data_IF_170691580003
#
_entry.id   IF_170691580003
#
_cell.length_a   1.000
_cell.length_b   1.000
_cell.length_c   1.000
_cell.angle_alpha   90.00
_cell.angle_beta   90.00
_cell.angle_gamma   90.00
#
_symmetry.space_group_name_H-M   'P 1'
#
loop_
_entity.id
_entity.type
_entity.pdbx_description
1 polymer ?
#
# COMPACT_ATOMS: atom_id res chain seq x y z
N UNK A 1 16.88 40.14 6.47
CA UNK A 1 16.75 38.67 7.31
C UNK A 1 17.03 37.61 6.37
N UNK A 2 17.67 36.83 7.07
CA UNK A 2 17.95 35.58 6.53
C UNK A 2 17.55 34.60 6.52
N UNK A 3 16.04 34.33 6.32
CA UNK A 3 15.39 32.93 6.77
C UNK A 3 16.32 31.56 6.06
N UNK A 4 16.81 31.32 7.41
CA UNK A 4 18.03 29.36 7.04
C UNK A 4 16.70 28.61 7.61
N UNK A 5 15.49 28.63 6.31
CA UNK A 5 15.11 26.87 6.35
C UNK A 5 15.89 25.86 6.09
N UNK A 6 16.19 25.54 7.62
CA UNK A 6 16.64 23.93 7.45
C UNK A 6 15.69 22.86 7.05
N UNK A 7 15.35 22.48 6.55
CA UNK A 7 14.17 21.70 5.98
C UNK A 7 15.29 20.00 6.34
N UNK A 8 14.80 19.50 7.54
CA UNK A 8 15.22 17.96 7.42
C UNK A 8 14.34 17.28 6.65
N UNK A 9 15.27 16.53 6.33
CA UNK A 9 14.90 14.98 4.99
C UNK A 9 14.01 14.44 5.02
N UNK A 10 13.28 14.52 6.60
CA UNK A 10 11.76 13.41 6.80
C UNK A 10 10.86 14.63 6.58
N UNK A 11 10.96 15.99 6.55
CA UNK A 11 9.73 17.40 6.19
C UNK A 11 9.81 17.19 4.79
N UNK A 12 11.12 17.37 4.39
CA UNK A 12 10.47 17.33 2.44
C UNK A 12 9.80 15.77 1.58
N UNK A 13 10.36 14.79 2.69
CA UNK A 13 9.61 13.41 2.47
C UNK A 13 8.44 13.52 2.65
N UNK A 14 8.28 14.03 3.60
CA UNK A 14 6.87 13.75 4.17
C UNK A 14 5.98 15.34 2.86
N UNK A 15 6.14 16.01 2.81
CA UNK A 15 5.68 17.24 2.02
C UNK A 15 5.90 16.72 0.38
N UNK A 16 6.26 15.65 -0.12
CA UNK A 16 6.44 15.64 -1.20
C UNK A 16 5.91 13.92 -1.57
N UNK A 17 5.77 13.66 -0.58
CA UNK A 17 4.82 12.45 -0.45
C UNK A 17 3.24 12.74 -0.33
N UNK A 18 2.74 13.78 0.26
CA UNK A 18 1.49 14.18 0.76
C UNK A 18 1.24 14.77 -0.70
N UNK A 19 2.16 15.68 -1.17
CA UNK A 19 1.56 16.38 -2.42
C UNK A 19 1.70 15.48 -3.75
N UNK A 20 2.48 14.37 -3.86
CA UNK A 20 2.18 13.03 -4.51
C UNK A 20 1.01 12.60 -4.47
N UNK A 21 0.37 12.21 -2.76
CA UNK A 21 -0.98 11.59 -2.87
C UNK A 21 -2.17 12.11 -3.27
N UNK A 22 -2.13 13.97 -2.83
CA UNK A 22 -3.18 14.35 -3.26
C UNK A 22 -3.09 14.59 -5.11
N UNK A 23 -2.02 14.68 -5.88
CA UNK A 23 -2.00 14.66 -7.13
C UNK A 23 -2.18 13.12 -7.90
N UNK A 24 -2.48 11.84 -7.15
CA UNK A 24 -2.96 11.11 -7.38
C UNK A 24 -4.18 10.84 -7.15
N UNK A 25 -4.76 11.25 -6.54
CA UNK A 25 -5.90 11.94 -6.28
C UNK A 25 -6.88 12.56 -7.01
N UNK A 26 -5.82 13.72 -7.38
CA UNK A 26 -6.74 14.63 -8.88
C UNK A 26 -6.37 13.55 -10.48
N UNK A 27 -5.83 12.87 -10.32
CA UNK A 27 -5.92 11.36 -11.69
C UNK A 27 -6.57 10.73 -11.55
N UNK A 28 -6.98 9.90 -10.11
CA UNK A 28 -7.87 9.33 -10.42
C UNK A 28 -9.32 10.06 -10.18
N UNK A 29 -9.75 10.91 -10.03
CA UNK A 29 -10.56 11.72 -10.00
C UNK A 29 -10.96 12.16 -11.96
N UNK A 30 -10.01 12.89 -11.95
CA UNK A 30 -10.00 13.57 -12.98
C UNK A 30 -9.87 12.01 -14.62
N UNK A 31 -9.78 11.26 -14.37
CA UNK A 31 -10.12 10.65 -14.75
C UNK A 31 -10.77 9.49 -14.73
N UNK A 32 -12.01 9.34 -14.05
CA UNK A 32 -13.08 8.59 -13.56
C UNK A 32 -12.58 7.14 -13.08
N UNK A 33 -11.02 7.05 -12.89
CA UNK A 33 -10.47 5.92 -12.08
C UNK A 33 -11.79 5.32 -10.50
N UNK A 34 -12.08 6.31 -9.89
CA UNK A 34 -12.97 5.98 -8.72
C UNK A 34 -13.82 4.72 -9.00
N UNK A 35 -14.66 5.04 -10.02
CA UNK A 35 -15.90 3.87 -10.33
C UNK A 35 -15.11 2.35 -10.33
N UNK A 36 -13.77 2.41 -11.54
CA UNK A 36 -13.06 1.12 -11.43
C UNK A 36 -12.49 0.79 -10.49
N UNK A 37 -11.42 1.72 -9.48
CA UNK A 37 -11.20 1.44 -8.22
C UNK A 37 -11.44 1.89 -7.14
N UNK A 38 -12.56 1.62 -6.81
CA UNK A 38 -13.47 2.32 -5.87
C UNK A 38 -12.30 2.46 -4.22
N UNK A 39 -11.80 0.64 -3.97
CA UNK A 39 -10.97 0.65 -2.68
C UNK A 39 -9.82 0.91 -2.34
N UNK A 40 -9.09 0.61 -4.28
CA UNK A 40 -7.89 1.30 -4.23
C UNK A 40 -7.84 2.87 -3.67
N UNK A 41 -9.19 3.64 -4.32
CA UNK A 41 -9.31 4.99 -4.19
C UNK A 41 -9.20 5.54 -2.94
N UNK A 42 -10.26 4.55 -1.75
CA UNK A 42 -10.26 4.72 -0.51
C UNK A 42 -8.97 4.80 0.32
N UNK A 43 -8.17 3.96 0.00
CA UNK A 43 -6.81 3.67 0.33
C UNK A 43 -6.58 4.52 0.25
N UNK A 44 -6.32 5.14 -0.98
CA UNK A 44 -5.51 6.01 -1.23
C UNK A 44 -5.73 8.01 -0.14
N UNK A 45 -7.49 7.70 -0.05
CA UNK A 45 -7.53 9.03 0.59
C UNK A 45 -7.29 8.50 2.04
N UNK A 46 -7.17 7.07 2.52
CA UNK A 46 -6.78 7.18 4.12
C UNK A 46 -5.53 7.12 4.19
N UNK A 47 -4.53 6.89 3.45
CA UNK A 47 -3.12 7.43 3.76
C UNK A 47 -3.29 8.36 3.67
N UNK A 48 -3.51 9.35 2.88
CA UNK A 48 -3.49 10.96 3.08
C UNK A 48 -4.38 11.79 3.67
N UNK A 49 -5.25 10.95 4.32
CA UNK A 49 -5.82 11.63 5.83
C UNK A 49 -5.07 11.20 6.89
N UNK A 50 -4.34 9.66 6.91
CA UNK A 50 -3.31 9.68 8.11
C UNK A 50 -2.17 10.19 8.26
N UNK A 51 -1.35 10.83 6.97
CA UNK A 51 -0.82 11.81 6.96
C UNK A 51 -0.79 13.07 7.56
N UNK A 52 -1.97 13.34 6.97
CA UNK A 52 -2.51 14.73 7.54
C UNK A 52 -2.52 14.66 9.15
N UNK A 53 -3.66 13.96 9.49
CA UNK A 53 -3.28 13.83 10.85
C UNK A 53 -2.69 13.61 11.90
N UNK A 54 -1.43 12.91 11.53
CA UNK A 54 -0.40 12.70 12.19
C UNK A 54 0.59 13.67 12.65
N UNK A 55 0.30 15.29 10.92
CA UNK A 55 1.32 16.16 11.15
C UNK A 55 0.44 17.46 12.00
N UNK A 56 -1.20 17.44 11.85
CA UNK A 56 -1.85 18.09 12.61
C UNK A 56 -1.66 18.07 14.09
N UNK A 57 -1.75 17.28 14.59
CA UNK A 57 -1.94 16.79 15.71
C UNK A 57 -0.90 16.35 16.58
N UNK A 58 0.46 16.27 15.80
CA UNK A 58 1.27 15.74 16.60
C UNK A 58 2.13 16.78 17.31
N UNK A 59 1.69 18.32 17.74
CA UNK A 59 2.00 19.47 19.19
C UNK A 59 0.53 19.40 19.89
N UNK A 60 -0.27 18.92 19.42
CA UNK A 60 -1.92 19.23 19.81
C UNK A 60 -2.41 18.33 21.21
N UNK A 61 -1.89 16.80 20.81
CA UNK A 61 -2.27 15.93 21.70
C UNK A 61 -1.38 15.47 22.48
N UNK A 62 -2.15 15.00 23.70
CA UNK A 62 -0.55 13.97 25.13
C UNK A 62 -0.33 12.84 23.99
N UNK A 63 1.05 12.02 23.91
CA UNK A 63 1.62 11.06 23.26
C UNK A 63 1.00 10.20 23.38
N UNK A 64 0.04 9.63 24.35
CA UNK A 64 -1.16 8.61 24.27
C UNK A 64 -1.85 8.40 23.46
N UNK A 65 -2.75 9.73 23.51
CA UNK A 65 -3.81 9.39 22.75
C UNK A 65 -3.66 9.87 21.23
N UNK A 66 -2.25 10.38 20.97
CA UNK A 66 -1.64 9.99 19.33
C UNK A 66 -1.40 8.98 19.27
N UNK A 67 -1.03 7.87 20.05
CA UNK A 67 -0.67 6.78 19.80
C UNK A 67 -1.66 5.68 19.51
N UNK A 68 -2.90 6.13 20.38
CA UNK A 68 -3.95 5.18 20.35
C UNK A 68 -4.80 5.47 18.58
N UNK A 69 -4.80 6.81 18.31
CA UNK A 69 -5.39 7.28 16.86
C UNK A 69 -4.16 7.43 15.58
N UNK A 70 -2.83 6.87 16.06
CA UNK A 70 -1.77 6.45 14.92
C UNK A 70 -2.01 4.66 14.72
N UNK A 71 -2.21 4.24 15.95
CA UNK A 71 -2.25 2.65 15.81
C UNK A 71 -4.20 2.08 15.61
N UNK A 72 -4.46 3.03 15.78
CA UNK A 72 -6.01 2.52 15.05
C UNK A 72 -6.04 3.05 13.80
N UNK A 73 -5.61 4.29 12.94
CA UNK A 73 -5.38 4.62 11.76
C UNK A 73 -4.38 3.74 10.86
N UNK A 74 -3.74 2.86 11.56
CA UNK A 74 -3.12 1.64 11.13
C UNK A 74 -3.77 0.51 11.04
N UNK A 75 -4.17 0.06 11.74
CA UNK A 75 -5.17 -1.32 11.80
C UNK A 75 -6.35 -0.61 11.22
N UNK A 76 -7.17 0.29 10.10
CA UNK A 76 -7.89 0.43 9.27
C UNK A 76 -7.20 0.71 8.12
N UNK A 77 -6.15 1.01 8.01
CA UNK A 77 -5.43 1.51 7.13
C UNK A 77 -5.19 0.07 6.46
N UNK A 78 -4.68 -0.96 7.48
CA UNK A 78 -3.97 -2.68 6.77
C UNK A 78 -5.54 -3.17 6.48
N UNK A 79 -6.63 -3.44 7.14
CA UNK A 79 -7.43 -4.13 6.88
C UNK A 79 -8.34 -3.73 5.25
N UNK A 80 -8.28 -1.97 5.12
CA UNK A 80 -8.38 -1.58 3.72
C UNK A 80 -8.11 -2.07 2.47
N UNK A 81 -6.39 -2.17 2.87
CA UNK A 81 -5.27 -2.73 2.26
C UNK A 81 -5.48 -3.94 1.51
N UNK A 82 -6.66 -4.83 2.58
CA UNK A 82 -6.22 -6.36 2.54
C UNK A 82 -7.98 -6.26 1.18
N UNK A 83 -8.94 -4.94 1.73
CA UNK A 83 -9.77 -5.08 0.55
C UNK A 83 -9.55 -5.12 -0.74
N UNK A 84 -8.74 -3.90 -0.79
CA UNK A 84 -7.84 -3.22 -1.93
C UNK A 84 -7.25 -4.51 -2.89
N UNK A 85 -6.53 -5.72 -2.16
CA UNK A 85 -6.03 -6.66 -2.72
C UNK A 85 -6.96 -7.84 -3.38
N UNK A 86 -7.78 -8.11 -2.71
CA UNK A 86 -9.51 -8.65 -3.20
C UNK A 86 -9.75 -8.09 -4.26
N UNK A 87 -10.02 -6.94 -4.14
CA UNK A 87 -10.18 -6.19 -5.77
C UNK A 87 -9.24 -5.96 -6.57
N UNK A 88 -7.99 -6.15 -6.14
CA UNK A 88 -6.99 -6.63 -7.46
C UNK A 88 -7.15 -7.89 -8.16
N UNK A 89 -7.08 -8.72 -6.78
CA UNK A 89 -7.25 -10.15 -7.31
C UNK A 89 -8.33 -10.60 -7.92
N UNK A 90 -9.79 -9.51 -8.21
CA UNK A 90 -10.55 -9.91 -8.62
C UNK A 90 -10.35 -9.46 -10.22
N UNK A 91 -10.03 -8.41 -10.38
CA UNK A 91 -9.48 -7.53 -11.81
C UNK A 91 -9.08 -8.57 -12.29
N UNK A 92 -7.71 -8.79 -11.78
CA UNK A 92 -6.56 -9.42 -12.21
C UNK A 92 -6.92 -10.96 -13.13
N UNK A 93 -7.30 -11.53 -12.23
CA UNK A 93 -8.09 -13.12 -12.54
C UNK A 93 -9.45 -13.16 -12.68
N UNK A 94 -10.36 -12.20 -13.17
CA UNK A 94 -11.34 -12.29 -13.84
C UNK A 94 -12.12 -13.45 -14.75
N UNK A 95 -10.91 -13.74 -15.38
CA UNK A 95 -10.68 -14.99 -16.78
C UNK A 95 -10.54 -16.29 -16.63
N UNK A 96 -10.04 -16.42 -14.83
CA UNK A 96 -9.42 -17.89 -14.35
C UNK A 96 -10.53 -18.53 -13.40
N UNK A 97 -10.65 -19.63 -14.08
CA UNK A 97 -11.36 -20.58 -13.54
C UNK A 97 -11.53 -20.71 -12.09
N UNK A 98 -12.75 -20.97 -11.40
CA UNK A 98 -12.76 -20.85 -10.20
C UNK A 98 -11.58 -22.08 -9.13
N UNK A 99 -11.20 -23.21 -9.44
CA UNK A 99 -10.41 -24.39 -9.19
C UNK A 99 -8.77 -23.24 -9.19
N UNK A 100 -8.58 -22.58 -10.41
CA UNK A 100 -7.07 -22.17 -10.41
C UNK A 100 -7.10 -21.21 -9.02
N UNK A 101 -8.33 -20.36 -8.95
CA UNK A 101 -8.66 -19.51 -8.51
C UNK A 101 -8.01 -19.84 -6.41
N UNK A 102 -8.81 -20.90 -6.55
CA UNK A 102 -8.73 -21.53 -4.85
C UNK A 102 -7.60 -21.98 -4.83
N UNK A 103 -6.98 -22.24 -5.64
CA UNK A 103 -5.39 -23.19 -5.93
C UNK A 103 -4.04 -21.91 -5.23
N UNK A 104 -4.27 -21.01 -6.21
CA UNK A 104 -3.21 -19.79 -5.82
C UNK A 104 -3.65 -19.00 -4.63
N UNK A 105 -4.99 -18.70 -4.15
CA UNK A 105 -5.77 -18.09 -2.89
C UNK A 105 -5.01 -19.06 -1.80
N UNK A 106 -5.32 -20.26 -1.33
CA UNK A 106 -4.67 -21.20 -0.55
C UNK A 106 -3.41 -21.17 -0.12
N UNK A 107 -2.29 -21.10 -1.67
CA UNK A 107 -1.03 -21.22 -1.75
C UNK A 107 -0.29 -19.74 -1.07
N UNK A 108 -1.05 -19.06 -1.18
CA UNK A 108 -0.74 -17.46 -0.57
C UNK A 108 -1.37 -17.43 0.61
N UNK A 109 -2.31 -18.11 0.75
CA UNK A 109 -2.55 -17.80 2.74
C UNK A 109 -1.50 -18.90 3.16
N UNK A 110 -1.44 -19.80 2.54
CA UNK A 110 -0.46 -20.99 3.42
C UNK A 110 0.61 -20.21 3.33
N UNK A 111 1.35 -19.32 2.77
CA UNK A 111 2.73 -18.91 2.66
C UNK A 111 2.73 -17.35 3.67
N UNK A 112 1.81 -16.71 3.31
CA UNK A 112 1.51 -15.90 4.46
C UNK A 112 1.45 -16.30 5.66
N UNK A 113 1.08 -17.15 6.43
CA UNK A 113 0.63 -17.79 7.59
C UNK A 113 1.63 -18.67 7.94
N UNK A 114 2.41 -19.15 7.21
CA UNK A 114 4.24 -19.53 7.52
C UNK A 114 5.01 -18.43 7.75
N UNK A 115 5.09 -17.20 7.06
CA UNK A 115 5.71 -16.16 7.02
C UNK A 115 5.29 -14.87 8.70
N UNK A 116 3.84 -15.27 8.72
CA UNK A 116 3.46 -14.40 10.23
C UNK A 116 3.64 -15.08 11.58
N UNK A 117 3.86 -16.57 11.14
CA UNK A 117 4.34 -17.14 12.24
C UNK A 117 5.14 -17.01 12.38
N UNK A 118 6.62 -17.29 11.94
CA UNK A 118 7.92 -17.08 11.79
C UNK A 118 8.38 -15.64 12.11
N UNK A 119 7.47 -14.79 11.55
CA UNK A 119 8.37 -13.21 11.83
C UNK A 119 7.51 -12.61 13.24
N UNK A 120 8.86 -12.24 13.94
CA UNK A 120 9.00 -11.63 14.96
C UNK A 120 8.44 -12.50 16.34
N UNK A 121 8.40 -12.06 17.50
CA UNK A 121 8.08 -12.51 18.97
C UNK A 121 6.44 -12.48 18.74
N UNK A 122 5.61 -13.42 19.07
CA UNK A 122 4.68 -13.37 19.90
C UNK A 122 4.25 -12.64 20.90
N UNK A 123 3.06 -12.40 20.93
CA UNK A 123 2.76 -12.15 22.59
C UNK A 123 2.89 -12.87 23.52
N UNK A 124 3.07 -13.13 24.35
CA UNK A 124 3.39 -13.49 25.82
C UNK A 124 1.26 -13.68 26.65
N UNK A 125 0.49 -14.68 25.91
CA UNK A 125 -0.93 -14.40 26.49
C UNK A 125 -1.73 -14.55 27.54
N UNK A 126 -0.44 -14.84 28.35
CA UNK A 126 -0.23 -14.18 29.97
C UNK A 126 0.09 -13.45 30.31
N UNK A 127 0.13 -12.21 29.92
CA UNK A 127 0.52 -10.88 30.49
C UNK A 127 -0.42 -10.03 29.77
N UNK A 128 -1.33 -10.25 28.65
CA UNK A 128 -2.12 -9.86 27.87
C UNK A 128 -3.82 -10.06 28.78
N UNK A 129 -3.43 -9.32 30.35
CA UNK A 129 -4.47 -8.57 30.87
C UNK A 129 -5.28 -7.35 30.55
N UNK A 130 -6.18 -7.61 29.78
CA UNK A 130 -7.03 -6.48 29.10
C UNK A 130 -7.34 -5.14 30.44
N UNK A 131 -7.03 -5.41 31.55
CA UNK A 131 -7.20 -4.50 32.56
C UNK A 131 -6.78 -2.94 32.77
N UNK A 132 -6.01 -2.62 31.57
CA UNK A 132 -4.75 -1.82 31.78
C UNK A 132 -4.95 -1.09 30.04
N UNK A 133 -5.08 -0.16 30.17
CA UNK A 133 -5.00 0.48 28.48
C UNK A 133 -3.76 0.82 28.09
N UNK A 134 -2.67 0.18 28.56
CA UNK A 134 -1.52 0.21 28.25
C UNK A 134 -1.51 -1.09 27.59
N UNK A 135 -1.94 -1.98 28.31
CA UNK A 135 -2.29 -3.58 27.75
C UNK A 135 -3.03 -3.18 26.75
N UNK A 136 -4.30 -2.88 26.70
CA UNK A 136 -4.88 -2.80 25.16
C UNK A 136 -4.49 -2.44 24.11
N UNK A 137 -3.28 -1.16 24.63
CA UNK A 137 -2.74 -0.24 23.13
C UNK A 137 -1.43 -1.22 23.00
N UNK A 138 -0.73 -2.26 23.79
CA UNK A 138 0.16 -2.83 23.35
C UNK A 138 -0.62 -3.79 22.38
N UNK A 139 -1.64 -4.46 22.92
CA UNK A 139 -2.16 -5.70 21.74
C UNK A 139 -2.50 -5.23 20.42
N UNK A 140 -3.47 -3.90 20.32
CA UNK A 140 -3.60 -2.75 19.22
C UNK A 140 -2.36 -2.72 18.09
N UNK A 141 -1.39 -2.38 19.07
CA UNK A 141 -0.03 -2.34 18.31
C UNK A 141 0.24 -3.29 17.49
N UNK A 142 0.48 -4.82 18.37
CA UNK A 142 1.22 -5.87 18.09
C UNK A 142 -0.17 -6.61 16.90
N UNK A 143 -1.51 -6.29 16.59
CA UNK A 143 -2.33 -6.76 15.73
C UNK A 143 -1.75 -5.66 14.85
N UNK A 144 -1.27 -4.34 14.94
CA UNK A 144 -1.20 -3.81 13.41
C UNK A 144 -0.17 -3.91 12.79
N UNK A 145 0.95 -4.60 13.77
CA UNK A 145 1.80 -4.86 12.85
C UNK A 145 1.81 -6.34 12.52
N UNK A 146 1.25 -7.21 12.69
CA UNK A 146 0.94 -8.46 12.47
C UNK A 146 -0.16 -8.33 10.75
N UNK A 147 -0.86 -7.96 11.29
CA UNK A 147 -2.13 -7.09 9.93
C UNK A 147 -1.18 -6.69 8.77
N UNK A 148 -0.28 -5.64 9.35
CA UNK A 148 0.68 -5.11 8.13
C UNK A 148 1.75 -5.77 7.70
N UNK A 149 1.92 -7.07 7.97
CA UNK A 149 2.45 -7.93 7.75
C UNK A 149 2.15 -8.65 7.07
N UNK A 150 0.92 -9.20 6.95
CA UNK A 150 -0.01 -9.83 6.38
C UNK A 150 -0.65 -9.57 4.82
N UNK A 151 -0.61 -7.96 5.32
CA UNK A 151 -0.81 -7.56 3.83
C UNK A 151 0.31 -7.24 2.92
N UNK A 152 1.31 -6.71 3.61
CA UNK A 152 2.84 -6.82 3.09
C UNK A 152 3.02 -8.07 2.48
N UNK A 153 2.99 -9.15 2.39
CA UNK A 153 3.20 -10.70 1.96
C UNK A 153 2.27 -10.82 0.80
N UNK A 154 0.67 -10.58 1.07
CA UNK A 154 -0.01 -11.01 0.61
C UNK A 154 -0.01 -10.01 -0.69
N UNK A 155 0.21 -8.70 -0.96
CA UNK A 155 0.26 -7.63 -1.77
C UNK A 155 1.79 -8.17 -2.89
N UNK A 156 2.86 -8.74 -2.07
CA UNK A 156 4.49 -8.96 -2.86
C UNK A 156 3.77 -10.53 -3.42
N UNK A 157 3.15 -11.43 -2.97
CA UNK A 157 2.75 -12.52 -3.76
C UNK A 157 1.66 -12.26 -4.75
N UNK A 158 0.76 -11.46 -4.61
CA UNK A 158 -0.27 -11.45 -4.92
C UNK A 158 0.05 -10.65 -6.54
N UNK A 159 1.13 -9.33 -6.21
CA UNK A 159 2.02 -9.40 -7.28
C UNK A 159 2.48 -9.87 -7.89
N UNK A 160 3.49 -10.85 -7.69
CA UNK A 160 4.24 -11.72 -8.37
C UNK A 160 3.11 -12.76 -9.41
N UNK A 161 2.34 -13.18 -8.67
CA UNK A 161 1.31 -13.98 -9.36
C UNK A 161 0.87 -13.03 -10.71
N UNK A 162 0.23 -11.82 -10.86
CA UNK A 162 0.24 -10.91 -11.70
C UNK A 162 1.17 -10.92 -12.90
N UNK A 163 2.19 -10.38 -12.51
CA UNK A 163 3.27 -10.51 -13.33
C UNK A 163 3.43 -12.07 -13.91
N UNK A 164 3.58 -13.19 -13.02
CA UNK A 164 3.65 -14.43 -14.08
C UNK A 164 2.95 -14.70 -14.81
N UNK A 165 1.31 -14.63 -14.35
CA UNK A 165 0.14 -15.21 -14.88
C UNK A 165 -0.54 -14.45 -15.44
N UNK A 166 -0.47 -12.59 -15.08
CA UNK A 166 -1.90 -11.98 -15.28
C UNK A 166 -2.22 -11.70 -16.97
N UNK A 167 -0.76 -12.01 -17.56
CA UNK A 167 -1.20 -11.95 -19.47
C UNK A 167 -2.38 -13.19 -19.96
N UNK A 168 -2.11 -14.31 -19.41
CA UNK A 168 -2.67 -15.23 -19.53
C UNK A 168 -4.07 -15.21 -19.08
N UNK A 169 -4.67 -14.39 -18.01
CA UNK A 169 -5.61 -14.11 -17.13
C UNK A 169 -6.06 -12.81 -17.99
N UNK A 170 -5.88 -12.08 -18.73
CA UNK A 170 -6.30 -10.64 -18.96
C UNK A 170 -5.90 -9.60 -18.40
N UNK A 171 -5.09 -9.83 -17.05
CA UNK A 171 -4.06 -8.57 -16.90
C UNK A 171 -2.82 -8.64 -17.58
N UNK A 172 -2.64 -8.12 -18.87
CA UNK A 172 -1.17 -7.60 -19.38
C UNK A 172 -0.55 -6.60 -18.83
N UNK A 173 0.37 -6.17 -19.45
CA UNK A 173 1.46 -5.06 -19.03
C UNK A 173 0.78 -3.65 -19.26
N UNK A 174 -0.10 -4.20 -20.12
CA UNK A 174 -0.80 -2.75 -20.31
C UNK A 174 -2.46 -2.37 -19.22
N UNK A 175 -2.48 -3.82 -18.66
CA UNK A 175 -3.72 -3.14 -17.58
C UNK A 175 -3.29 -1.87 -16.56
N UNK A 176 -4.14 -1.55 -15.90
CA UNK A 176 -3.95 -0.60 -14.83
C UNK A 176 -3.85 -1.22 -13.64
N UNK A 177 -4.32 -2.85 -13.66
CA UNK A 177 -4.36 -3.52 -12.79
C UNK A 177 -2.86 -3.79 -12.13
N UNK A 178 -2.44 -4.46 -13.34
CA UNK A 178 -0.62 -4.93 -13.22
C UNK A 178 -0.22 -4.21 -12.17
N UNK A 179 0.12 -2.78 -13.12
CA UNK A 179 0.61 -1.61 -13.17
C UNK A 179 0.58 -1.10 -11.20
N UNK A 180 -0.86 -1.19 -10.59
CA UNK A 180 -1.29 -1.08 -9.52
C UNK A 180 -0.63 -2.25 -8.68
N UNK A 181 -0.38 -3.40 -9.30
CA UNK A 181 0.10 -4.30 -8.08
C UNK A 181 1.50 -4.53 -8.25
N UNK A 182 2.70 -3.76 -9.22
CA UNK A 182 3.76 -3.91 -9.29
C UNK A 182 4.12 -2.86 -8.44
N UNK A 183 3.21 -1.70 -8.21
CA UNK A 183 3.73 -0.50 -7.04
C UNK A 183 3.33 -1.15 -5.45
N UNK A 184 2.18 -1.97 -5.35
CA UNK A 184 1.79 -2.44 -4.09
C UNK A 184 2.99 -3.24 -4.33
N UNK A 185 3.09 -4.41 -4.87
CA UNK A 185 4.53 -5.07 -4.45
C UNK A 185 5.61 -4.68 -3.86
N UNK A 186 6.29 -3.19 -4.85
CA UNK A 186 7.04 -2.51 -4.89
C UNK A 186 7.68 -1.90 -3.19
N UNK A 187 6.52 -1.31 -3.21
CA UNK A 187 6.10 -0.92 -1.52
C UNK A 187 6.32 -1.58 -0.34
N UNK A 188 5.77 -2.89 -0.99
CA UNK A 188 5.59 -3.89 0.58
C UNK A 188 6.73 -4.87 0.32
N UNK A 189 7.79 -5.21 -0.81
CA UNK A 189 8.84 -5.50 -1.06
C UNK A 189 9.77 -5.00 0.01
N UNK A 190 9.76 -3.33 -0.22
CA UNK A 190 10.46 -2.15 0.60
C UNK A 190 9.90 -2.33 2.26
N UNK A 191 9.31 -2.16 2.60
CA UNK A 191 8.76 -2.82 3.78
C UNK A 191 9.07 -3.54 4.39
N UNK A 192 8.55 -4.64 3.93
CA UNK A 192 9.33 -5.95 4.25
C UNK A 192 11.10 -5.98 4.74
N UNK A 193 11.46 -5.68 3.68
CA UNK A 193 13.21 -5.44 3.60
C UNK A 193 13.39 -4.30 4.59
N UNK A 194 13.52 -3.27 4.61
CA UNK A 194 13.14 -2.25 6.12
C UNK A 194 12.70 -3.11 7.31
N UNK A 195 11.64 -3.66 7.37
CA UNK A 195 11.31 -4.12 8.91
C UNK A 195 12.66 -5.55 9.52
N UNK A 196 12.93 -5.87 8.13
CA UNK A 196 13.90 -7.24 8.12
C UNK A 196 14.95 -6.78 8.84
N UNK A 197 15.96 -6.08 7.86
CA UNK A 197 16.84 -5.12 8.28
C UNK A 197 17.49 -4.81 9.76
N UNK A 198 15.98 -3.95 9.86
CA UNK A 198 16.06 -3.61 11.51
C UNK A 198 15.76 -4.79 12.23
N UNK A 199 15.03 -5.92 12.13
CA UNK A 199 14.72 -6.73 13.03
C UNK A 199 16.53 -7.68 13.66
N UNK A 200 17.09 -7.50 12.22
CA UNK A 200 18.57 -8.46 12.32
C UNK A 200 19.44 -7.10 13.09
N UNK A 201 19.20 -5.51 13.00
CA UNK A 201 19.94 -4.62 13.81
C UNK A 201 19.81 -4.76 15.16
N UNK A 202 18.26 -4.80 15.52
CA UNK A 202 18.14 -4.95 16.79
C UNK A 202 18.37 -6.32 17.99
N UNK A 203 18.09 -7.25 17.03
CA UNK A 203 18.71 -8.54 17.49
C UNK A 203 20.27 -9.09 17.96
N UNK A 204 21.26 -7.66 17.53
CA UNK A 204 22.33 -8.02 16.89
C UNK A 204 23.26 -6.80 18.10
N UNK A 205 22.60 -6.16 17.77
CA UNK A 205 22.86 -4.69 19.07
C UNK A 205 22.43 -4.45 20.11
N UNK A 206 23.04 -4.60 21.23
CA UNK A 206 23.01 -3.76 22.58
C UNK A 206 23.71 -2.98 22.41
N UNK A 207 23.19 -1.88 22.54
CA UNK A 207 23.91 -0.78 22.88
C UNK A 207 24.43 -0.55 24.68
N UNK A 208 25.49 -0.31 24.50
CA UNK A 208 26.60 -0.17 25.90
C UNK A 208 26.63 1.55 26.19
N UNK A 209 26.66 2.04 25.34
CA UNK A 209 26.70 3.63 25.44
C UNK A 209 25.83 4.31 24.63
N UNK A 210 25.97 5.98 25.00
CA UNK A 210 25.25 6.55 24.61
C UNK A 210 25.14 6.86 23.17
N UNK A 211 26.63 7.16 22.43
CA UNK A 211 27.13 7.00 21.22
C UNK A 211 26.92 5.88 20.27
N UNK A 212 26.55 4.98 20.85
CA UNK A 212 25.98 3.41 19.88
C UNK A 212 24.42 3.43 20.11
N UNK A 213 24.21 4.11 21.13
CA UNK A 213 22.44 4.21 20.89
C UNK A 213 21.91 5.10 19.98
N UNK A 214 22.48 6.46 19.93
CA UNK A 214 22.57 7.27 18.33
C UNK A 214 22.93 7.01 17.46
N UNK A 215 23.81 5.96 16.82
CA UNK A 215 24.11 5.38 16.16
C UNK A 215 23.28 4.62 15.55
N UNK A 216 22.42 3.60 16.31
CA UNK A 216 20.80 2.48 15.74
C UNK A 216 19.93 3.27 15.83
N UNK A 217 19.68 4.27 16.25
CA UNK A 217 18.61 5.18 15.75
C UNK A 217 19.17 5.58 14.45
N UNK A 218 20.23 6.44 14.20
CA UNK A 218 20.24 6.68 13.32
C UNK A 218 20.24 6.03 11.67
N UNK A 219 20.79 4.33 12.32
CA UNK A 219 20.63 3.65 10.97
C UNK A 219 19.03 3.11 11.04
N UNK A 220 18.19 3.30 12.01
CA UNK A 220 16.53 3.02 12.19
C UNK A 220 15.88 4.40 11.18
N UNK A 221 16.09 5.97 11.29
CA UNK A 221 15.94 6.71 10.37
C UNK A 221 16.38 6.49 8.87
N UNK A 222 17.46 6.35 8.80
CA UNK A 222 17.91 5.83 7.46
C UNK A 222 17.30 4.61 6.75
N UNK A 223 16.82 4.22 7.41
CA UNK A 223 15.49 2.88 6.71
C UNK A 223 14.49 3.40 6.42
N UNK A 224 13.92 3.90 7.61
CA UNK A 224 12.65 4.57 7.27
C UNK A 224 12.37 5.85 6.46
N UNK A 225 13.35 6.72 5.95
CA UNK A 225 13.94 7.43 5.16
C UNK A 225 13.74 6.90 3.50
N UNK A 226 14.74 5.94 3.79
CA UNK A 226 14.79 5.56 2.02
C UNK A 226 13.37 4.23 1.84
N UNK A 227 12.58 3.62 2.77
CA UNK A 227 12.09 3.34 2.55
C UNK A 227 10.59 4.16 2.20
N UNK A 228 10.26 5.39 2.73
CA UNK A 228 9.52 6.64 2.20
C UNK A 228 10.08 7.24 0.94
N UNK A 229 10.80 6.94 0.84
CA UNK A 229 11.45 7.56 -0.42
C UNK A 229 11.09 6.48 -1.74
N UNK A 230 10.79 4.79 -1.37
CA UNK A 230 10.80 4.08 -2.45
C UNK A 230 9.39 4.13 -2.45
N UNK A 231 8.35 4.72 -1.32
CA UNK A 231 7.18 4.68 -1.79
C UNK A 231 6.50 6.25 -2.89
N UNK A 232 7.45 7.38 -2.21
CA UNK A 232 7.18 8.26 -2.68
C UNK A 232 7.32 7.84 -4.53
N UNK A 233 8.24 7.10 -5.43
CA UNK A 233 9.03 6.49 -6.28
C UNK A 233 7.42 5.80 -6.71
N UNK A 234 6.89 4.91 -6.19
CA UNK A 234 5.65 3.95 -6.34
C UNK A 234 4.36 4.83 -6.43
N UNK A 235 4.09 6.31 -5.44
CA UNK A 235 3.55 6.90 -5.92
C UNK A 235 3.31 7.66 -7.68
N UNK A 236 4.82 8.41 -7.74
CA UNK A 236 4.50 8.81 -9.11
C UNK A 236 4.37 8.13 -9.89
N UNK A 237 5.05 6.29 -9.83
CA UNK A 237 4.89 5.51 -11.00
C UNK A 237 3.54 5.50 -11.02
N UNK A 238 2.59 5.48 -9.98
CA UNK A 238 1.22 5.57 -10.45
C UNK A 238 0.19 6.34 -11.13
N UNK A 239 0.66 7.77 -10.31
CA UNK A 239 0.56 9.25 -11.26
C UNK A 239 0.93 8.82 -12.79
N UNK A 240 1.93 8.29 -13.23
CA UNK A 240 2.25 8.34 -14.72
C UNK A 240 1.47 7.26 -15.28
N UNK A 241 1.18 5.55 -14.58
CA UNK A 241 0.63 4.83 -14.90
C UNK A 241 -0.86 5.37 -15.54
N UNK A 242 -1.74 5.69 -14.08
CA UNK A 242 -3.03 6.10 -14.39
C UNK A 242 -3.51 7.09 -14.72
N UNK A 243 -2.47 7.98 -15.24
CA UNK A 243 -2.83 8.91 -16.18
C UNK A 243 -2.75 8.98 -17.72
N UNK A 244 -1.92 7.77 -18.26
CA UNK A 244 -2.08 7.57 -19.48
C UNK A 244 -3.14 6.03 -19.51
N UNK A 245 -4.03 6.37 -21.05
CA UNK A 245 -5.11 5.66 -21.07
C UNK A 245 -4.73 3.72 -21.88
N UNK A 246 -5.76 2.84 -21.03
CA UNK A 246 -5.33 1.96 -22.08
C UNK A 246 -5.57 1.45 -23.28
N UNK A 247 -4.28 0.90 -23.73
CA UNK A 247 -4.58 1.21 -25.28
C UNK A 247 -5.24 0.41 -25.95
N UNK A 248 -5.93 -0.58 -24.98
CA UNK A 248 -7.37 -1.34 -25.73
C UNK A 248 -8.45 -0.54 -25.69
N UNK A 249 -9.00 0.35 -24.72
CA UNK A 249 -10.04 1.44 -25.00
C UNK A 249 -10.29 2.13 -26.09
N UNK A 250 -9.14 2.35 -26.42
CA UNK A 250 -9.47 3.70 -27.54
C UNK A 250 -10.01 2.69 -28.87
N UNK A 251 -9.33 1.44 -29.29
CA UNK A 251 -9.78 0.86 -30.17
C UNK A 251 -11.59 0.19 -30.19
N UNK A 252 -12.16 -0.16 -29.12
CA UNK A 252 -12.99 -0.41 -28.86
C UNK A 252 -14.04 0.21 -29.14
N UNK A 253 -13.78 2.09 -28.47
CA UNK A 253 -14.58 3.12 -29.13
C UNK A 253 -14.55 3.11 -30.16
N UNK A 254 -13.67 3.08 -31.08
CA UNK A 254 -13.65 3.13 -32.31
C UNK A 254 -14.40 2.51 -33.25
N UNK A 255 -14.02 1.08 -32.90
CA UNK A 255 -15.01 0.09 -33.07
C UNK A 255 -16.67 0.26 -33.36
N UNK A 256 -17.03 0.84 -31.79
CA UNK A 256 -18.27 1.15 -31.71
C UNK A 256 -18.88 1.82 -32.42
N UNK A 257 -18.19 3.18 -32.11
CA UNK A 257 -18.45 4.32 -33.32
C UNK A 257 -18.65 4.20 -35.10
N UNK A 258 -18.08 3.48 -35.74
CA UNK A 258 -17.88 2.78 -37.23
C UNK A 258 -18.89 2.13 -37.45
N UNK A 259 -19.61 1.15 -36.05
CA UNK A 259 -20.45 -0.12 -35.92
C UNK A 259 -21.78 0.67 -35.77
N UNK A 260 -22.08 1.99 -35.03
CA UNK A 260 -23.03 2.69 -34.86
C UNK A 260 -23.24 3.55 -35.97
N UNK A 261 -22.53 4.19 -36.85
CA UNK A 261 -22.20 5.02 -37.97
C UNK A 261 -22.70 4.26 -39.44
N UNK A 262 -22.12 2.65 -39.17
CA UNK A 262 -22.48 1.95 -40.49
C UNK A 262 -24.29 1.78 -40.39
N UNK A 263 -24.81 1.59 -39.19
CA UNK A 263 -26.12 1.37 -38.87
C UNK A 263 -27.17 2.09 -39.23
N UNK A 264 -26.65 3.37 -39.06
CA UNK A 264 -27.43 4.68 -39.48
C UNK A 264 -27.42 4.72 -40.83
N UNK A 265 -26.53 4.81 -41.56
CA UNK A 265 -26.20 4.62 -43.09
C UNK A 265 -27.15 3.83 -43.54
N UNK A 266 -27.37 2.63 -43.05
CA UNK A 266 -28.40 1.39 -43.40
C UNK A 266 -29.92 1.85 -43.43
N UNK A 267 -30.39 2.64 -42.55
CA UNK A 267 -32.03 3.18 -42.42
C UNK A 267 -31.88 4.54 -42.64
N UNK A 268 -31.01 4.80 -43.63
CA UNK A 268 -31.43 6.12 -44.65
C UNK A 268 -32.18 5.82 -45.58
N UNK A 269 -31.66 4.76 -46.16
CA UNK A 269 -31.63 4.24 -47.93
C UNK A 269 -33.24 3.39 -48.62
N UNK A 270 -33.70 3.59 -47.11
CA UNK A 270 -34.95 2.59 -47.11
C UNK A 270 -36.13 3.11 -46.93
#
# INVERSE_FOLDING_TARGET
MHFDFHFTAVQVLWTVTFASLLVLLIVLLGRDRIRRFPWFTTGIVLVTLRLLVSRLLHDRLPPITMGEIAITLANISALVGLVILVEMARHAFRRASVRAWLLWTISLLIVAGVVLWKWGPWPNWHTLAFDTLIAKLQFMQFFAVKLGLLMDVLSFGLGLLVVAFGHRYGAGWRSHVQRIMIGLSTASLSQMSAQGIWQIIARHTTPHSQAEYERVIGMQEKLLNTNSAVYVLVVIWWIVCLWIDELGSVADHTAADIATSSSAAKVGDA
#
